data_IF_961437857030
#
_entry.id   IF_961437857030
#
_cell.length_a   1.000
_cell.length_b   1.000
_cell.length_c   1.000
_cell.angle_alpha   90.00
_cell.angle_beta   90.00
_cell.angle_gamma   90.00
#
_symmetry.space_group_name_H-M   'P 1'
#
loop_
_entity.id
_entity.type
_entity.pdbx_description
1 polymer ?
#
# COMPACT_ATOMS: atom_id res chain seq x y z
N UNK A 1 -10.13 9.67 16.82
CA UNK A 1 -8.59 9.55 17.34
C UNK A 1 -7.68 8.81 15.65
N UNK A 2 -7.10 9.71 15.41
CA UNK A 2 -5.80 8.88 14.32
C UNK A 2 -5.50 7.78 14.42
N UNK A 3 -5.46 7.24 14.17
CA UNK A 3 -4.16 5.45 14.32
C UNK A 3 -2.79 6.49 15.10
N UNK A 4 -2.24 5.54 16.24
CA UNK A 4 -1.33 6.27 16.76
C UNK A 4 0.16 6.24 15.84
N UNK A 5 0.81 7.90 15.36
CA UNK A 5 1.91 6.79 14.89
C UNK A 5 3.47 7.48 15.14
N UNK A 6 4.00 5.73 15.09
CA UNK A 6 5.22 5.69 15.87
C UNK A 6 6.29 6.55 14.79
N UNK A 7 7.60 7.51 15.45
CA UNK A 7 8.26 7.85 14.60
C UNK A 7 9.21 7.26 15.16
N UNK A 8 10.00 6.60 14.19
CA UNK A 8 11.45 5.93 13.78
C UNK A 8 12.32 6.88 13.39
N UNK A 9 13.85 7.44 13.60
CA UNK A 9 14.88 7.42 13.10
C UNK A 9 15.72 6.51 12.41
N UNK A 10 15.67 5.12 12.66
CA UNK A 10 16.59 4.27 11.94
C UNK A 10 15.60 2.85 11.58
N UNK A 11 15.59 2.29 10.49
CA UNK A 11 15.00 1.70 9.96
C UNK A 11 15.26 0.24 11.12
N UNK A 12 16.59 0.00 10.99
CA UNK A 12 17.57 -0.98 11.29
C UNK A 12 16.82 -1.22 13.12
N UNK A 13 16.19 -0.33 13.60
CA UNK A 13 15.75 -0.47 14.65
C UNK A 13 14.61 -0.82 15.12
N UNK A 14 14.08 -1.39 14.27
CA UNK A 14 12.48 -1.62 14.39
C UNK A 14 12.08 -3.07 14.41
N UNK A 15 11.67 -3.40 15.61
CA UNK A 15 10.82 -5.25 15.83
C UNK A 15 10.10 -5.74 14.53
N UNK A 16 9.56 -5.64 13.83
CA UNK A 16 8.40 -6.03 12.63
C UNK A 16 9.46 -6.89 12.10
N UNK A 17 9.02 -7.98 11.70
CA UNK A 17 9.35 -9.37 10.86
C UNK A 17 9.34 -8.99 9.37
N UNK A 18 7.79 -7.84 9.35
CA UNK A 18 8.28 -7.67 7.99
C UNK A 18 7.94 -6.25 7.55
N UNK A 19 8.58 -5.53 6.53
CA UNK A 19 8.13 -4.00 6.11
C UNK A 19 7.70 -4.40 5.00
N UNK A 20 6.36 -3.82 4.91
CA UNK A 20 5.12 -3.70 4.05
C UNK A 20 5.09 -2.19 3.62
N UNK A 21 5.53 -2.21 2.08
CA UNK A 21 5.74 -1.01 1.67
C UNK A 21 4.52 -0.65 0.44
N UNK A 22 2.93 0.26 0.85
CA UNK A 22 1.91 0.24 0.09
C UNK A 22 2.00 1.29 -0.57
N UNK A 23 3.08 1.71 -1.14
CA UNK A 23 3.34 3.40 -2.12
C UNK A 23 2.96 2.48 -3.61
N UNK A 24 2.54 3.60 -4.31
CA UNK A 24 2.59 2.43 -5.77
C UNK A 24 4.14 2.14 -5.94
N UNK A 25 3.85 1.48 -7.36
CA UNK A 25 4.90 0.43 -7.58
C UNK A 25 6.03 1.72 -8.16
N UNK A 26 6.04 2.80 -8.77
CA UNK A 26 6.85 3.89 -9.13
C UNK A 26 7.56 4.64 -8.14
N UNK A 27 6.48 4.89 -6.81
CA UNK A 27 7.42 5.46 -5.68
C UNK A 27 8.42 4.54 -5.17
N UNK A 28 7.85 3.27 -5.11
CA UNK A 28 8.67 2.31 -4.25
C UNK A 28 10.03 2.34 -5.28
N UNK A 29 10.22 1.09 -6.23
CA UNK A 29 11.21 1.78 -7.47
C UNK A 29 12.46 2.85 -7.59
N UNK A 30 11.65 4.30 -6.96
CA UNK A 30 12.26 5.24 -7.08
C UNK A 30 13.63 5.00 -5.49
N UNK A 31 12.40 4.99 -4.56
CA UNK A 31 12.85 4.73 -2.89
C UNK A 31 12.27 3.96 -2.30
N UNK A 32 13.15 2.92 -1.49
CA UNK A 32 12.06 2.40 -0.09
C UNK A 32 12.94 1.77 0.41
N UNK A 33 12.58 1.38 1.50
CA UNK A 33 13.01 1.00 3.15
C UNK A 33 14.10 -0.46 2.50
N UNK A 34 15.40 -0.45 2.63
CA UNK A 34 15.74 -2.19 2.83
C UNK A 34 15.55 -2.85 3.18
N UNK A 35 15.02 -4.21 2.28
CA UNK A 35 14.16 -4.88 2.65
C UNK A 35 12.58 -5.38 2.65
N UNK A 36 12.13 -3.91 2.64
CA UNK A 36 10.67 -3.63 2.24
C UNK A 36 10.17 -4.62 1.23
N UNK A 37 8.61 -5.16 1.58
CA UNK A 37 8.14 -5.65 0.08
C UNK A 37 6.99 -5.10 -0.31
N UNK A 38 6.91 -4.46 -2.02
CA UNK A 38 6.09 -3.95 -2.44
C UNK A 38 4.93 -4.46 -2.53
N UNK A 39 3.90 -4.32 -1.74
CA UNK A 39 2.35 -4.29 -1.73
C UNK A 39 1.71 -3.16 -2.04
N UNK A 40 1.25 -2.65 -3.30
CA UNK A 40 0.65 -1.02 -3.93
C UNK A 40 -0.69 -1.12 -3.16
N UNK A 41 -1.45 -0.55 -2.61
CA UNK A 41 -2.80 0.08 -2.31
C UNK A 41 -3.49 0.81 -3.49
N UNK A 42 -2.92 1.47 -4.47
CA UNK A 42 -3.06 1.84 -5.50
C UNK A 42 -1.97 1.80 -7.08
N UNK A 43 -2.30 1.20 -8.19
CA UNK A 43 -1.07 1.49 -8.56
C UNK A 43 -0.64 2.54 -9.09
N UNK A 44 -0.02 2.92 -10.68
CA UNK A 44 0.78 4.75 -10.94
C UNK A 44 -0.70 5.27 -11.35
N UNK A 45 -1.80 4.66 -12.22
CA UNK A 45 -2.56 5.23 -12.67
C UNK A 45 -3.31 5.84 -11.71
N UNK A 46 -4.09 5.18 -10.69
CA UNK A 46 -5.05 5.38 -9.82
C UNK A 46 -4.22 6.01 -8.49
N UNK A 47 -2.81 6.14 -8.85
CA UNK A 47 -2.25 6.98 -7.50
C UNK A 47 -2.59 8.63 -8.34
N UNK A 48 -2.18 8.56 -9.29
CA UNK A 48 -2.05 10.09 -10.33
C UNK A 48 -4.03 10.32 -10.47
N UNK A 49 -4.69 9.37 -10.40
CA UNK A 49 -5.70 9.99 -10.26
C UNK A 49 -6.03 10.61 -8.79
N UNK A 50 -5.90 9.71 -8.22
CA UNK A 50 -6.35 9.87 -6.37
C UNK A 50 -5.75 11.18 -6.25
N UNK A 51 -4.68 11.36 -6.77
CA UNK A 51 -3.56 12.65 -6.21
C UNK A 51 -4.26 13.91 -7.39
N UNK A 52 -4.62 13.37 -7.97
CA UNK A 52 -5.30 14.81 -9.21
C UNK A 52 -6.73 14.81 -8.73
N UNK A 53 -7.88 13.99 -8.24
CA UNK A 53 -9.14 14.82 -7.39
C UNK A 53 -8.57 15.46 -6.17
N UNK A 54 -7.27 14.93 -5.33
CA UNK A 54 -7.34 15.56 -4.29
C UNK A 54 -6.73 16.91 -4.42
N UNK A 55 -6.20 17.04 -5.30
CA UNK A 55 -5.90 18.80 -6.14
C UNK A 55 -6.80 19.43 -6.27
N UNK A 56 -7.57 18.78 -7.08
CA UNK A 56 -9.14 19.65 -7.99
C UNK A 56 -9.97 19.55 -7.36
N UNK A 57 -10.31 18.50 -6.60
CA UNK A 57 -11.76 18.54 -6.41
C UNK A 57 -11.52 18.71 -4.29
N UNK A 58 -10.51 18.16 -3.92
CA UNK A 58 -10.11 18.25 -2.29
C UNK A 58 -10.34 16.71 -1.87
N UNK A 59 -9.71 17.14 -0.18
CA UNK A 59 -9.65 16.14 0.32
C UNK A 59 -10.77 14.95 0.49
N UNK A 60 -11.75 15.36 0.83
CA UNK A 60 -12.92 14.62 1.19
C UNK A 60 -13.57 13.43 -0.23
N UNK A 61 -13.49 13.93 -1.12
CA UNK A 61 -14.07 13.25 -2.28
C UNK A 61 -12.69 12.14 -2.85
N UNK A 62 -11.57 12.95 -2.85
CA UNK A 62 -10.32 11.83 -2.99
C UNK A 62 -10.14 10.41 -2.42
N UNK A 63 -10.03 10.76 -0.75
CA UNK A 63 -10.15 9.88 0.20
C UNK A 63 -11.00 8.80 0.22
N UNK A 64 -12.77 9.11 -0.01
CA UNK A 64 -14.05 8.79 -0.37
C UNK A 64 -13.75 7.57 -1.80
N UNK A 65 -13.39 8.22 -2.85
CA UNK A 65 -12.95 7.25 -4.01
C UNK A 65 -11.56 6.80 -3.62
N UNK A 66 -10.65 6.97 -3.04
CA UNK A 66 -9.01 6.11 -3.22
C UNK A 66 -9.37 5.17 -1.76
N UNK A 67 -10.19 5.40 -1.15
CA UNK A 67 -10.28 4.32 -0.20
C UNK A 67 -10.90 2.92 -0.66
N UNK A 68 -12.31 3.60 -1.74
CA UNK A 68 -13.26 2.25 -2.26
C UNK A 68 -12.06 1.51 -2.73
N UNK A 69 -10.44 2.01 -3.65
CA UNK A 69 -9.95 1.31 -4.59
C UNK A 69 -8.97 0.58 -3.88
N UNK A 70 -8.19 1.46 -2.81
CA UNK A 70 -7.45 0.66 -1.90
C UNK A 70 -7.90 -0.54 -1.28
N UNK A 71 -9.68 -0.46 -0.84
CA UNK A 71 -10.17 -1.48 -0.42
C UNK A 71 -10.24 -2.85 -1.47
N UNK A 72 -10.54 -2.69 -2.35
CA UNK A 72 -10.77 -3.30 -3.38
C UNK A 72 -9.49 -3.81 -4.07
N UNK A 73 -8.29 -3.29 -3.65
CA UNK A 73 -7.11 -3.58 -4.49
C UNK A 73 -6.17 -4.59 -3.16
N UNK A 74 -6.57 -4.39 -1.89
CA UNK A 74 -6.05 -5.37 -0.83
C UNK A 74 -6.99 -6.58 -1.10
N UNK A 75 -8.31 -6.75 -0.84
CA UNK A 75 -9.01 -7.82 -1.42
C UNK A 75 -8.03 -8.62 -2.36
N UNK A 76 -8.01 -8.01 -3.90
CA UNK A 76 -7.45 -8.52 -4.80
C UNK A 76 -6.08 -9.10 -4.28
N UNK A 77 -5.00 -8.79 -3.73
CA UNK A 77 -3.76 -9.05 -3.29
C UNK A 77 -3.77 -10.08 -2.35
N UNK A 78 -4.90 -10.48 -1.17
CA UNK A 78 -4.68 -11.32 -0.22
C UNK A 78 -5.50 -12.60 -1.20
N UNK A 79 -6.52 -12.25 -1.76
CA UNK A 79 -6.78 -13.32 -2.95
C UNK A 79 -6.00 -14.38 -3.59
N UNK A 80 -4.96 -13.42 -4.34
CA UNK A 80 -3.95 -13.75 -4.97
C UNK A 80 -2.67 -14.73 -3.73
N UNK A 81 -2.28 -13.95 -2.91
CA UNK A 81 -1.82 -14.50 -2.04
C UNK A 81 -1.96 -15.89 -1.86
N UNK A 82 -2.89 -15.78 -0.95
CA UNK A 82 -3.89 -17.07 -0.65
C UNK A 82 -4.13 -18.25 -1.26
N UNK A 83 -4.17 -17.89 -2.86
CA UNK A 83 -4.16 -18.73 -3.96
C UNK A 83 -3.11 -19.25 -4.20
N UNK A 84 -1.92 -18.45 -4.32
CA UNK A 84 -0.35 -19.03 -4.30
C UNK A 84 0.07 -19.82 -3.23
N UNK A 85 -0.41 -19.47 -1.83
CA UNK A 85 -0.40 -20.19 -0.65
C UNK A 85 -0.64 -21.85 -0.94
N UNK A 86 -1.74 -21.65 -0.86
CA UNK A 86 -2.84 -23.04 -1.64
C UNK A 86 -1.70 -24.29 -2.92
N UNK A 87 -1.52 -23.48 -3.76
CA UNK A 87 -1.10 -24.04 -4.70
C UNK A 87 0.44 -24.29 -4.31
N UNK A 88 1.09 -23.72 -3.30
CA UNK A 88 2.86 -24.35 -2.33
C UNK A 88 2.33 -25.44 -1.43
N UNK A 89 1.06 -25.57 -1.13
CA UNK A 89 0.87 -26.55 -0.05
C UNK A 89 0.25 -27.76 -1.42
N UNK A 90 0.28 -27.92 -2.37
CA UNK A 90 -0.42 -28.77 -3.13
C UNK A 90 -2.12 -28.66 -3.30
N UNK A 91 -2.40 -27.79 -2.61
CA UNK A 91 -4.04 -27.93 -2.85
C UNK A 91 -5.01 -27.01 -3.65
#
# INVERSE_FOLDING_TARGET
MGAPINKINSWVETTADMIIDVRSPSEFENDHIPGAINMPVLNDDERAEVGTMYKNIGAFHARRYGGAIVAKNISQQFSIIFRKSLQNLGL
#
